data_IF_659561415733
#
_entry.id   IF_659561415733
#
_cell.length_a   1.000
_cell.length_b   1.000
_cell.length_c   1.000
_cell.angle_alpha   90.00
_cell.angle_beta   90.00
_cell.angle_gamma   90.00
#
_symmetry.space_group_name_H-M   'P 1'
#
loop_
_entity.id
_entity.type
_entity.pdbx_description
1 polymer ?
#
# COMPACT_ATOMS: atom_id res chain seq x y z
N UNK A 1 -5.74 1.44 20.74
CA UNK A 1 -6.29 2.21 19.01
C UNK A 1 -7.86 1.55 19.18
N UNK A 2 -8.40 2.19 18.17
CA UNK A 2 -9.63 1.48 17.82
C UNK A 2 -9.64 0.42 17.39
N UNK A 3 -10.40 -0.63 17.55
CA UNK A 3 -10.72 -1.91 17.14
C UNK A 3 -11.33 -2.03 15.96
N UNK A 4 -11.01 -2.41 14.63
CA UNK A 4 -12.01 -2.74 13.93
C UNK A 4 -11.83 -4.10 12.94
N UNK A 5 -13.08 -4.65 13.07
CA UNK A 5 -13.05 -5.93 12.97
C UNK A 5 -13.30 -5.94 11.60
N UNK A 6 -11.78 -7.00 11.07
CA UNK A 6 -11.42 -7.11 9.85
C UNK A 6 -11.84 -8.54 9.18
N UNK A 7 -12.66 -8.79 8.08
CA UNK A 7 -13.66 -10.16 7.85
C UNK A 7 -12.42 -10.94 7.21
N UNK A 8 -12.62 -12.14 8.04
CA UNK A 8 -11.62 -13.10 7.15
C UNK A 8 -11.07 -13.42 5.70
N UNK A 9 -10.10 -14.07 5.46
CA UNK A 9 -10.36 -14.26 4.13
C UNK A 9 -8.79 -14.68 3.81
N UNK A 10 -8.30 -15.27 2.47
CA UNK A 10 -6.81 -15.32 1.57
C UNK A 10 -6.04 -14.61 1.76
N UNK A 11 -6.20 -12.90 1.86
CA UNK A 11 -5.49 -11.78 1.20
C UNK A 11 -4.96 -11.66 2.82
N UNK A 12 -3.56 -10.84 2.39
CA UNK A 12 -2.73 -10.37 3.51
C UNK A 12 -3.85 -9.30 4.44
N UNK A 13 -3.91 -8.86 5.72
CA UNK A 13 -4.98 -8.67 6.33
C UNK A 13 -4.78 -6.70 6.03
N UNK A 14 -3.88 -6.21 5.33
CA UNK A 14 -4.04 -4.81 4.99
C UNK A 14 -4.66 -4.67 3.29
N UNK A 15 -4.87 -5.76 2.67
CA UNK A 15 -5.88 -5.98 1.38
C UNK A 15 -7.03 -5.85 1.59
N UNK A 16 -7.39 -7.21 3.23
CA UNK A 16 -8.84 -6.87 3.39
C UNK A 16 -9.12 -5.82 4.23
N UNK A 17 -8.15 -4.86 4.87
CA UNK A 17 -9.20 -3.35 5.62
C UNK A 17 -9.02 -2.72 3.88
N UNK A 18 -8.45 -2.98 2.88
CA UNK A 18 -8.52 -1.75 1.56
C UNK A 18 -10.14 -2.39 0.87
N UNK A 19 -10.57 -3.54 0.90
CA UNK A 19 -11.44 -3.88 0.74
C UNK A 19 -12.81 -3.39 1.03
N UNK A 20 -12.49 -3.53 2.89
CA UNK A 20 -13.59 -2.34 3.51
C UNK A 20 -14.12 -1.22 2.83
N UNK A 21 -13.71 -0.24 1.87
CA UNK A 21 -13.87 0.20 1.50
C UNK A 21 -14.76 0.32 -0.22
N UNK A 22 -15.67 0.74 -0.35
CA UNK A 22 -15.68 0.35 -1.97
C UNK A 22 -15.20 0.80 -2.89
N UNK A 23 -14.96 0.52 -3.94
CA UNK A 23 -14.15 1.31 -4.67
C UNK A 23 -12.40 1.40 -4.88
N UNK A 24 -12.33 1.35 -3.79
CA UNK A 24 -10.45 1.48 -3.21
C UNK A 24 -9.73 0.86 -3.60
N UNK A 25 -10.24 -0.14 -3.67
CA UNK A 25 -9.42 -1.55 -4.44
C UNK A 25 -8.97 -1.33 -5.62
N UNK A 26 -9.75 -0.94 -7.19
CA UNK A 26 -9.14 -0.71 -8.19
C UNK A 26 -8.27 0.75 -7.85
N UNK A 27 -8.66 1.40 -7.27
CA UNK A 27 -7.47 2.65 -6.90
C UNK A 27 -6.54 2.13 -6.52
N UNK A 28 -6.29 1.24 -5.42
CA UNK A 28 -5.30 1.11 -4.76
C UNK A 28 -3.99 -0.01 -6.26
N UNK A 29 -5.22 -0.55 -7.03
CA UNK A 29 -4.08 -1.29 -8.18
C UNK A 29 -3.48 -0.40 -9.19
N UNK A 30 -4.07 0.76 -9.24
CA UNK A 30 -3.90 1.88 -9.91
C UNK A 30 -2.75 2.41 -9.38
N UNK A 31 -2.47 2.43 -8.29
CA UNK A 31 -1.60 3.22 -7.61
C UNK A 31 -0.55 1.99 -7.78
N UNK A 32 -0.60 1.18 -7.35
CA UNK A 32 0.56 0.06 -7.47
C UNK A 32 1.16 -0.05 -9.03
N UNK A 33 0.79 -0.02 -9.57
CA UNK A 33 1.16 0.28 -11.55
C UNK A 33 1.86 1.17 -11.34
N UNK A 34 1.43 2.48 -10.70
CA UNK A 34 2.16 3.91 -10.81
C UNK A 34 2.99 3.70 -10.49
N UNK A 35 3.41 3.70 -9.12
CA UNK A 35 4.15 3.63 -8.62
C UNK A 35 5.69 2.42 -8.89
N UNK A 36 5.20 1.32 -9.24
CA UNK A 36 6.00 0.06 -9.27
C UNK A 36 5.90 -0.05 -10.74
N UNK A 37 5.34 -0.47 -11.94
CA UNK A 37 5.57 -0.63 -13.12
C UNK A 37 5.74 0.65 -14.01
N UNK A 38 5.06 1.70 -13.92
CA UNK A 38 5.18 3.02 -14.77
C UNK A 38 5.77 3.96 -14.09
N UNK A 39 7.47 3.79 -13.59
CA UNK A 39 8.34 4.65 -12.50
C UNK A 39 9.62 5.23 -13.56
N UNK A 40 9.32 6.56 -13.14
CA UNK A 40 10.83 6.99 -13.57
C UNK A 40 12.08 6.97 -12.95
N UNK A 41 12.15 5.94 -11.96
CA UNK A 41 13.08 5.20 -10.91
C UNK A 41 13.54 4.47 -11.41
N UNK A 42 14.71 4.22 -10.94
CA UNK A 42 15.22 2.80 -11.30
C UNK A 42 14.96 1.91 -10.00
N UNK A 43 14.67 0.79 -9.99
CA UNK A 43 14.61 -0.25 -9.05
C UNK A 43 15.12 -0.25 -7.58
N UNK A 44 16.55 0.33 -7.41
CA UNK A 44 16.96 1.05 -6.32
C UNK A 44 16.28 2.30 -5.77
N UNK A 45 16.87 2.94 -6.56
CA UNK A 45 16.52 4.49 -6.06
C UNK A 45 14.61 4.32 -5.72
N UNK A 46 13.54 3.71 -6.52
CA UNK A 46 12.90 3.69 -6.14
C UNK A 46 12.46 3.24 -4.66
N UNK A 47 13.04 1.87 -4.20
CA UNK A 47 13.32 1.32 -2.77
C UNK A 47 13.30 2.25 -2.13
N UNK A 48 14.43 3.02 -1.96
CA UNK A 48 14.95 4.31 -1.38
C UNK A 48 14.17 4.98 -1.29
N UNK A 49 12.70 5.45 -1.92
CA UNK A 49 12.16 6.36 -1.87
C UNK A 49 10.96 6.17 -1.55
N UNK A 50 10.36 4.94 -1.45
CA UNK A 50 9.09 4.20 -0.63
C UNK A 50 9.93 4.06 0.75
N UNK A 51 11.07 3.83 1.15
CA UNK A 51 11.65 3.79 3.21
C UNK A 51 11.77 5.03 3.20
N UNK A 52 12.01 6.50 2.56
CA UNK A 52 11.82 7.51 2.74
C UNK A 52 10.44 8.04 2.77
N UNK A 53 9.53 7.75 2.67
CA UNK A 53 8.26 7.81 2.21
C UNK A 53 7.51 7.15 3.89
N UNK A 54 8.30 6.02 3.80
CA UNK A 54 7.88 5.28 5.66
C UNK A 54 8.24 6.22 6.32
N UNK A 55 9.47 6.64 6.57
CA UNK A 55 10.22 7.24 7.74
C UNK A 55 8.95 8.60 8.35
N UNK A 56 8.84 9.58 6.36
CA UNK A 56 7.98 10.76 6.84
C UNK A 56 6.87 9.82 7.19
N UNK A 57 5.73 9.30 7.39
CA UNK A 57 4.50 8.76 7.92
C UNK A 57 4.92 7.90 9.09
N UNK A 58 5.82 8.08 9.40
CA UNK A 58 6.13 7.24 10.94
C UNK A 58 6.36 5.65 10.83
N UNK A 59 6.10 5.32 9.73
CA UNK A 59 6.07 3.60 9.65
C UNK A 59 7.24 3.15 10.12
N UNK A 60 7.12 2.00 10.61
CA UNK A 60 8.50 1.25 10.95
C UNK A 60 9.00 0.56 9.56
N UNK A 61 10.59 0.26 9.61
CA UNK A 61 10.97 -0.13 8.25
C UNK A 61 12.02 -1.43 8.63
#
# INVERSE_FOLDING_TARGET
MARIDIPDGEDVERIRLWKMTDGLSGAIDGFRIATHDKTLLSRRVREVARMRIAVINQCPI
#
